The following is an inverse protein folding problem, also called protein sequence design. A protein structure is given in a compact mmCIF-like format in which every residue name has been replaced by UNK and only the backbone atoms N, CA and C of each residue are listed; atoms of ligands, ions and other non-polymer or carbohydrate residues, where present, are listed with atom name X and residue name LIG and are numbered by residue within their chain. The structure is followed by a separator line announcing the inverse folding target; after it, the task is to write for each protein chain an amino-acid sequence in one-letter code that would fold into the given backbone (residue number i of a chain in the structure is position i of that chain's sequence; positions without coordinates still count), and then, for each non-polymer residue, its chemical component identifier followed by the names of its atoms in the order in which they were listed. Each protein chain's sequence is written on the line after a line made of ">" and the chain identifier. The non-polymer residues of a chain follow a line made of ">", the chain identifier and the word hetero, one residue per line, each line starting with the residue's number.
data_IF_238065325717
#
_entry.id   IF_238065325717
#
_cell.length_a   1.000
_cell.length_b   1.000
_cell.length_c   1.000
_cell.angle_alpha   90.00
_cell.angle_beta   90.00
_cell.angle_gamma   90.00
#
_symmetry.space_group_name_H-M   'P 1'
#
loop_
_entity.id
_entity.type
_entity.pdbx_description
1 polymer ?
#
# COMPACT_ATOMS: atom_id res chain seq x y z
N UNK A 1 -7.02 -52.37 54.84
CA UNK A 1 -7.01 -50.88 55.73
C UNK A 1 -6.75 -50.06 54.19
N UNK A 2 -8.03 -49.65 53.51
CA UNK A 2 -7.74 -49.38 51.95
C UNK A 2 -8.37 -47.57 52.36
N UNK A 3 -7.31 -47.09 51.64
CA UNK A 3 -7.79 -45.16 51.57
C UNK A 3 -6.57 -44.67 50.65
N UNK A 4 -6.88 -44.45 49.18
CA UNK A 4 -6.78 -43.09 48.82
C UNK A 4 -6.42 -43.13 47.07
N UNK A 5 -7.47 -43.02 46.59
CA UNK A 5 -7.37 -42.95 44.98
C UNK A 5 -7.73 -41.21 45.47
N UNK A 6 -6.67 -40.74 45.04
CA UNK A 6 -7.02 -39.58 44.62
C UNK A 6 -7.02 -39.09 43.51
N UNK A 7 -8.34 -39.11 42.82
CA UNK A 7 -9.28 -38.70 41.73
C UNK A 7 -9.11 -37.20 41.67
N UNK A 8 -8.33 -36.78 40.92
CA UNK A 8 -8.15 -35.05 39.86
C UNK A 8 -7.08 -34.96 38.97
N UNK A 9 -7.30 -35.61 38.07
CA UNK A 9 -6.88 -34.54 36.60
C UNK A 9 -7.87 -34.14 35.42
N UNK A 10 -9.06 -34.53 36.00
CA UNK A 10 -10.23 -33.65 35.26
C UNK A 10 -9.89 -32.49 34.99
N UNK A 11 -9.93 -31.28 35.86
CA UNK A 11 -10.12 -29.45 35.84
C UNK A 11 -8.58 -29.58 34.78
N UNK A 12 -7.26 -30.11 35.26
CA UNK A 12 -6.73 -29.51 34.36
C UNK A 12 -6.38 -30.03 33.00
N UNK A 13 -7.04 -31.21 32.60
CA UNK A 13 -6.99 -31.57 30.98
C UNK A 13 -8.17 -30.92 30.48
N UNK A 14 -9.34 -30.10 31.26
CA UNK A 14 -10.43 -29.57 30.58
C UNK A 14 -9.70 -28.40 29.85
N UNK A 15 -8.63 -27.50 31.03
CA UNK A 15 -8.02 -26.09 30.59
C UNK A 15 -7.07 -26.48 29.34
N UNK A 16 -6.36 -27.58 29.31
CA UNK A 16 -5.65 -27.88 28.20
C UNK A 16 -5.86 -27.77 27.07
N UNK A 17 -7.47 -28.45 26.85
CA UNK A 17 -7.88 -28.31 25.85
C UNK A 17 -8.58 -27.60 25.32
N UNK A 18 -9.00 -26.39 26.44
CA UNK A 18 -9.73 -25.49 26.00
C UNK A 18 -8.32 -24.81 25.59
N UNK A 19 -7.59 -24.28 25.61
CA UNK A 19 -6.42 -23.29 25.06
C UNK A 19 -5.73 -24.15 23.87
N UNK A 20 -5.80 -25.27 23.41
CA UNK A 20 -5.57 -25.49 21.64
C UNK A 20 -7.09 -25.41 20.81
N UNK A 21 -8.01 -25.24 21.45
CA UNK A 21 -9.38 -24.48 20.89
C UNK A 21 -9.21 -23.46 20.97
N UNK A 22 -8.87 -22.56 21.83
CA UNK A 22 -8.59 -21.43 21.14
C UNK A 22 -7.37 -20.74 20.86
N UNK A 23 -6.45 -21.72 20.79
CA UNK A 23 -4.72 -21.57 19.94
C UNK A 23 -5.44 -22.25 18.22
N UNK A 24 -6.38 -22.62 17.90
CA UNK A 24 -6.77 -22.61 16.50
C UNK A 24 -7.61 -21.72 16.15
N UNK A 25 -8.71 -21.13 16.60
CA UNK A 25 -9.44 -20.29 16.57
C UNK A 25 -8.79 -19.22 16.22
N UNK A 26 -8.12 -18.45 17.53
CA UNK A 26 -6.40 -17.76 17.19
C UNK A 26 -5.58 -17.54 15.97
N UNK A 27 -5.90 -18.39 15.41
CA UNK A 27 -4.12 -19.12 14.68
C UNK A 27 -5.15 -18.66 13.22
N UNK A 28 -6.79 -19.44 13.22
CA UNK A 28 -7.78 -19.05 11.76
C UNK A 28 -7.76 -17.47 11.93
N UNK A 29 -8.20 -16.80 12.76
CA UNK A 29 -8.25 -15.36 13.09
C UNK A 29 -7.06 -14.18 12.64
N UNK A 30 -6.15 -14.63 13.09
CA UNK A 30 -4.80 -14.27 12.26
C UNK A 30 -4.71 -14.49 10.96
N UNK A 31 -4.90 -15.29 10.47
CA UNK A 31 -4.78 -15.52 8.69
C UNK A 31 -6.05 -14.29 8.32
N UNK A 32 -6.94 -14.56 8.56
CA UNK A 32 -7.77 -13.23 8.13
C UNK A 32 -7.55 -12.25 8.38
N UNK A 33 -7.46 -11.77 9.33
CA UNK A 33 -6.91 -10.31 9.89
C UNK A 33 -5.41 -10.04 8.96
N UNK A 34 -4.68 -11.15 8.52
CA UNK A 34 -3.28 -10.31 8.32
C UNK A 34 -4.29 -10.46 6.40
N UNK A 35 -4.60 -11.33 5.95
CA UNK A 35 -5.54 -10.93 4.90
C UNK A 35 -6.14 -10.06 4.46
N UNK A 36 -6.55 -9.24 5.21
CA UNK A 36 -7.58 -8.21 5.48
C UNK A 36 -6.87 -6.75 5.14
N UNK A 37 -5.76 -7.08 5.95
CA UNK A 37 -4.77 -5.99 6.47
C UNK A 37 -4.00 -5.88 4.72
N UNK A 38 -3.20 -6.92 4.45
CA UNK A 38 -2.27 -7.28 3.44
C UNK A 38 -3.49 -6.37 1.85
N UNK A 39 -5.13 -6.93 1.90
CA UNK A 39 -6.07 -6.43 0.78
C UNK A 39 -6.10 -4.55 0.97
N UNK A 40 -6.18 -4.58 2.29
CA UNK A 40 -6.41 -2.99 2.89
C UNK A 40 -5.22 -2.10 1.86
N UNK A 41 -3.67 -2.55 2.51
CA UNK A 41 -2.80 -1.99 1.94
C UNK A 41 -2.55 -1.75 0.30
N UNK A 42 -2.79 -2.52 -0.65
CA UNK A 42 -2.58 -2.70 -1.70
C UNK A 42 -3.97 -1.41 -2.27
N UNK A 43 -5.50 -2.22 -1.27
CA UNK A 43 -6.40 -1.17 -2.14
C UNK A 43 -5.67 0.39 -1.96
N UNK A 44 -5.32 0.89 -0.43
CA UNK A 44 -4.63 1.88 -0.07
C UNK A 44 -3.78 2.65 -1.14
N UNK A 45 -2.78 1.70 -1.57
CA UNK A 45 -1.72 2.26 -2.56
C UNK A 45 -2.68 2.65 -3.85
N UNK A 46 -3.38 2.03 -4.40
CA UNK A 46 -4.05 2.06 -5.35
C UNK A 46 -5.09 3.67 -5.37
N UNK A 47 -5.78 3.43 -3.94
CA UNK A 47 -6.28 5.03 -4.00
C UNK A 47 -5.54 5.87 -4.10
N UNK A 48 -4.20 6.06 -3.51
CA UNK A 48 -2.92 6.84 -3.73
C UNK A 48 -2.40 7.60 -4.80
N UNK A 49 -2.29 6.14 -5.48
CA UNK A 49 -1.76 6.52 -6.95
C UNK A 49 -2.71 7.31 -7.64
N UNK A 50 -4.53 6.79 -7.63
CA UNK A 50 -5.38 7.53 -8.74
C UNK A 50 -5.54 8.43 -8.16
N UNK A 51 -5.27 9.12 -6.74
CA UNK A 51 -5.33 10.30 -6.27
C UNK A 51 -4.73 11.01 -7.13
N UNK A 52 -2.93 11.33 -7.21
CA UNK A 52 -1.71 11.19 -7.51
C UNK A 52 -1.73 11.95 -9.12
N UNK A 53 -2.99 10.90 -9.79
CA UNK A 53 -3.12 10.92 -11.34
C UNK A 53 -3.94 12.09 -11.61
N UNK A 54 -5.36 12.11 -10.82
CA UNK A 54 -6.12 13.26 -10.54
C UNK A 54 -5.34 14.55 -10.21
N UNK A 55 -4.87 14.72 -8.79
CA UNK A 55 -4.33 15.98 -9.35
C UNK A 55 -3.17 16.64 -10.12
N UNK A 56 -2.34 15.62 -11.05
CA UNK A 56 -2.19 16.12 -11.96
C UNK A 56 -2.72 16.41 -13.19
N UNK A 57 -3.73 16.14 -13.87
CA UNK A 57 -5.00 16.15 -14.55
C UNK A 57 -5.47 17.21 -14.18
N UNK A 58 -6.12 17.70 -12.91
CA UNK A 58 -6.22 18.89 -12.27
C UNK A 58 -4.91 19.78 -12.80
N UNK A 59 -3.80 19.33 -12.45
CA UNK A 59 -2.54 20.44 -12.74
C UNK A 59 -2.48 20.83 -14.74
N UNK A 60 -2.37 19.97 -15.35
CA UNK A 60 -2.90 19.60 -16.24
C UNK A 60 -3.82 20.85 -17.37
N UNK A 61 -4.75 20.97 -16.59
CA UNK A 61 -6.19 21.89 -17.26
C UNK A 61 -5.66 23.07 -16.72
N UNK A 62 -4.92 23.23 -15.87
CA UNK A 62 -4.72 24.83 -15.13
C UNK A 62 -3.40 25.95 -15.81
N UNK A 63 -2.37 24.92 -16.86
CA UNK A 63 -1.63 24.96 -17.68
C UNK A 63 -2.05 25.88 -18.62
N UNK A 64 -0.98 26.83 -19.37
CA UNK A 64 -1.24 27.33 -20.44
C UNK A 64 -1.09 27.04 -21.90
N UNK A 65 0.07 25.88 -21.82
CA UNK A 65 0.50 24.82 -22.84
C UNK A 65 1.25 23.74 -22.17
N UNK A 66 0.24 22.84 -22.17
CA UNK A 66 0.36 21.52 -22.01
C UNK A 66 1.49 20.74 -22.45
N UNK A 67 1.83 21.43 -23.82
CA UNK A 67 3.42 20.48 -24.04
C UNK A 67 4.42 21.46 -24.14
N UNK A 68 4.79 22.54 -23.26
CA UNK A 68 6.02 22.68 -22.91
C UNK A 68 6.68 22.15 -21.81
N UNK A 69 7.87 22.00 -21.75
CA UNK A 69 8.30 21.00 -20.88
C UNK A 69 8.29 21.81 -19.55
N UNK A 70 8.82 22.81 -19.80
CA UNK A 70 8.61 23.40 -17.84
C UNK A 70 6.94 23.02 -17.38
N UNK A 71 6.12 23.25 -18.14
CA UNK A 71 4.72 22.77 -17.75
C UNK A 71 4.53 21.15 -17.29
N UNK A 72 5.03 20.62 -18.41
CA UNK A 72 5.11 18.92 -17.85
C UNK A 72 5.90 18.57 -16.76
N UNK A 73 7.14 19.27 -16.42
CA UNK A 73 7.50 19.27 -15.10
C UNK A 73 7.22 19.80 -14.27
N UNK A 74 6.17 20.67 -14.16
CA UNK A 74 5.34 21.33 -12.89
C UNK A 74 4.40 20.42 -12.56
N UNK A 75 3.72 19.51 -13.21
CA UNK A 75 2.68 18.29 -13.63
C UNK A 75 3.34 17.59 -13.41
N UNK A 76 4.50 16.71 -13.04
CA UNK A 76 4.89 15.97 -12.34
C UNK A 76 5.07 15.97 -11.25
N UNK A 77 5.62 17.41 -10.88
CA UNK A 77 6.32 17.91 -10.07
C UNK A 77 4.92 17.42 -8.81
N UNK A 78 3.78 17.98 -9.04
CA UNK A 78 2.25 18.25 -8.38
C UNK A 78 2.17 16.54 -8.28
N UNK A 79 2.22 15.63 -8.97
CA UNK A 79 2.21 14.43 -9.05
C UNK A 79 3.06 13.65 -7.66
N UNK A 80 3.74 13.82 -7.98
CA UNK A 80 5.24 13.50 -6.64
C UNK A 80 4.78 13.72 -5.28
N UNK A 81 4.76 15.35 -5.41
CA UNK A 81 4.02 15.46 -4.05
C UNK A 81 2.98 15.14 -3.52
N UNK A 82 1.86 14.64 -4.59
CA UNK A 82 0.91 13.92 -3.66
C UNK A 82 1.14 12.91 -3.42
N UNK A 83 1.57 11.98 -3.88
CA UNK A 83 2.60 10.58 -3.32
C UNK A 83 3.13 10.65 -2.24
N UNK A 84 4.00 11.58 -2.16
CA UNK A 84 4.87 11.66 -0.82
C UNK A 84 4.06 12.06 0.54
N UNK A 85 3.30 12.23 -0.16
CA UNK A 85 1.61 12.35 0.93
C UNK A 85 1.40 11.56 1.52
N UNK A 86 1.30 10.09 0.99
CA UNK A 86 0.99 8.91 0.85
C UNK A 86 1.81 7.83 1.50
N UNK A 87 1.15 6.71 2.52
CA UNK A 87 2.10 5.69 2.60
C UNK A 87 2.77 4.99 1.48
N UNK A 88 3.11 5.14 0.71
CA UNK A 88 3.42 3.74 -0.34
C UNK A 88 5.03 4.58 -0.86
N UNK A 89 5.69 4.91 0.12
CA UNK A 89 6.81 5.63 0.10
C UNK A 89 7.83 4.19 1.24
N UNK A 90 8.81 3.32 0.59
CA UNK A 90 9.38 2.68 2.20
C UNK A 90 9.60 3.56 3.44
N UNK A 91 9.37 3.09 4.23
CA UNK A 91 9.67 3.36 6.01
C UNK A 91 10.93 4.57 6.36
N UNK A 92 11.74 3.51 5.70
CA UNK A 92 13.45 4.25 5.24
C UNK A 92 13.30 5.22 4.97
N UNK A 93 12.93 5.53 3.95
CA UNK A 93 13.57 6.82 3.02
C UNK A 93 13.11 8.28 4.64
N UNK A 94 12.45 7.89 5.43
CA UNK A 94 12.49 8.83 6.15
C UNK A 94 10.88 9.66 6.57
N UNK A 95 10.42 10.63 7.34
CA UNK A 95 9.32 10.98 7.83
C UNK A 95 8.36 12.07 7.35
N UNK A 96 9.69 12.79 6.37
CA UNK A 96 9.19 14.17 6.45
C UNK A 96 8.86 14.20 4.39
N UNK A 97 7.82 14.75 3.93
CA UNK A 97 7.23 15.03 2.90
C UNK A 97 8.58 15.18 1.85
N UNK A 98 9.40 16.23 2.21
CA UNK A 98 10.41 16.35 1.19
C UNK A 98 11.70 15.43 0.91
N UNK A 99 11.71 14.18 1.65
CA UNK A 99 12.83 13.31 1.16
C UNK A 99 11.60 11.95 0.67
N UNK A 100 10.71 11.80 0.92
CA UNK A 100 9.70 10.82 0.08
C UNK A 100 9.59 11.38 -1.19
N UNK A 101 9.57 12.75 -1.25
CA UNK A 101 9.20 13.57 -2.98
C UNK A 101 10.59 13.26 -3.68
N UNK A 102 11.92 13.51 -2.93
CA UNK A 102 13.07 13.15 -3.50
C UNK A 102 13.05 11.72 -3.73
N UNK A 103 12.65 10.79 -3.09
CA UNK A 103 12.98 9.00 -3.37
C UNK A 103 11.96 9.14 -4.61
N UNK A 104 10.80 9.63 -4.78
CA UNK A 104 10.25 9.22 -5.44
C UNK A 104 10.47 10.14 -7.20
N UNK A 105 10.83 11.05 -6.83
CA UNK A 105 11.53 11.76 -8.13
C UNK A 105 12.68 11.03 -8.70
N UNK A 106 13.66 10.19 -8.13
CA UNK A 106 15.06 9.27 -8.21
C UNK A 106 14.57 8.25 -8.54
N UNK A 107 13.94 7.35 -8.05
CA UNK A 107 13.34 5.95 -8.08
C UNK A 107 12.97 5.67 -9.77
N UNK A 108 13.72 5.21 -10.49
CA UNK A 108 13.78 4.84 -11.69
C UNK A 108 12.57 4.22 -12.28
N UNK A 109 12.06 3.34 -11.58
CA UNK A 109 10.44 2.19 -11.06
C UNK A 109 9.94 2.96 -11.13
N UNK A 110 9.89 4.02 -10.32
CA UNK A 110 8.55 4.97 -10.70
C UNK A 110 8.63 5.74 -11.67
N UNK A 111 7.23 5.81 -12.14
CA UNK A 111 7.07 6.14 -13.97
C UNK A 111 5.51 7.60 -13.78
N UNK A 112 5.85 8.75 -13.76
CA UNK A 112 4.72 9.29 -14.30
C UNK A 112 4.88 10.20 -15.78
N UNK A 113 3.94 9.66 -16.51
CA UNK A 113 3.74 10.02 -17.84
C UNK A 113 2.77 11.42 -17.64
N UNK A 114 2.72 12.22 -18.63
CA UNK A 114 1.98 13.52 -18.75
C UNK A 114 1.71 13.43 -20.83
N UNK A 115 0.35 12.42 -21.07
CA UNK A 115 0.14 12.69 -22.40
C UNK A 115 -0.32 13.99 -22.75
N UNK A 116 0.17 14.32 -24.20
CA UNK A 116 -0.95 16.06 -24.79
C UNK A 116 -2.33 15.50 -24.62
N UNK A 117 -3.28 14.56 -24.74
CA UNK A 117 -4.29 14.21 -24.55
C UNK A 117 -4.25 14.77 -23.22
N UNK A 118 -4.23 15.33 -21.79
CA UNK A 118 -4.34 15.11 -20.61
C UNK A 118 -4.47 14.34 -19.85
N UNK A 119 -4.06 12.78 -20.84
CA UNK A 119 -4.22 11.58 -19.35
C UNK A 119 -2.69 12.01 -18.54
N UNK A 120 -2.76 11.31 -18.19
CA UNK A 120 -2.12 11.52 -16.33
C UNK A 120 -1.90 10.25 -16.20
N UNK A 121 -0.83 9.21 -16.40
CA UNK A 121 -0.65 8.09 -15.81
C UNK A 121 0.44 8.06 -14.95
N UNK A 122 0.31 7.28 -13.89
CA UNK A 122 1.07 7.09 -12.23
C UNK A 122 1.43 5.43 -12.40
N UNK A 123 2.51 5.14 -12.47
CA UNK A 123 3.22 3.92 -12.40
C UNK A 123 4.04 3.44 -11.38
N UNK A 124 3.55 2.63 -10.21
CA UNK A 124 4.53 2.40 -8.63
C UNK A 124 4.58 1.42 -8.39
N UNK A 125 6.08 0.70 -8.10
CA UNK A 125 6.60 -0.86 -8.57
C UNK A 125 6.64 -1.34 -7.16
N UNK A 126 5.05 -1.88 -6.89
CA UNK A 126 4.73 -2.19 -5.66
C UNK A 126 5.56 -3.71 -5.00
N UNK A 127 5.69 -4.42 -6.04
CA UNK A 127 6.65 -5.76 -5.61
C UNK A 127 8.35 -5.45 -5.21
N UNK A 128 9.02 -4.07 -5.71
CA UNK A 128 10.35 -3.46 -5.10
C UNK A 128 10.11 -2.72 -3.83
N UNK A 129 9.21 -2.15 -3.71
CA UNK A 129 8.60 -1.55 -2.57
C UNK A 129 7.57 -1.86 -1.97
N UNK A 130 7.29 -2.81 -1.05
CA UNK A 130 5.82 -3.34 -0.85
C UNK A 130 5.34 -2.91 0.57
N UNK A 131 4.24 -2.19 0.82
CA UNK A 131 3.36 -1.72 1.92
C UNK A 131 3.66 -2.59 3.37
N UNK A 132 2.90 -4.27 2.67
CA UNK A 132 3.22 -5.12 3.53
C UNK A 132 3.71 -6.13 2.84
N UNK A 133 4.40 -7.17 3.25
CA UNK A 133 5.06 -7.91 3.03
C UNK A 133 4.14 -9.44 2.32
N UNK A 134 4.21 -9.70 1.31
CA UNK A 134 3.00 -10.63 0.55
C UNK A 134 3.78 -12.00 -0.12
N UNK A 135 2.93 -13.40 -0.07
CA UNK A 135 4.14 -14.16 -0.97
C UNK A 135 3.72 -13.94 -2.27
N UNK A 136 5.19 -14.06 -2.64
CA UNK A 136 5.77 -13.81 -4.15
C UNK A 136 4.71 -14.03 -5.61
N UNK A 137 3.67 -15.13 -5.18
CA UNK A 137 2.46 -15.62 -5.94
C UNK A 137 1.44 -14.17 -5.81
N UNK A 138 1.06 -13.73 -4.66
CA UNK A 138 0.06 -12.65 -4.77
C UNK A 138 0.47 -10.82 -4.66
N UNK A 139 1.90 -11.19 -4.57
CA UNK A 139 2.30 -9.29 -4.72
C UNK A 139 1.82 -9.02 -6.37
N UNK A 140 1.46 -8.11 -6.10
CA UNK A 140 1.40 -7.60 -7.75
C UNK A 140 3.31 -6.56 -8.03
N UNK A 141 3.42 -6.83 -9.32
CA UNK A 141 4.66 -6.26 -10.16
C UNK A 141 4.36 -4.80 -9.65
N UNK A 142 3.22 -4.45 -10.27
CA UNK A 142 3.04 -2.67 -10.01
C UNK A 142 1.68 -2.42 -10.24
N UNK A 143 1.17 -1.23 -9.39
CA UNK A 143 0.23 -0.74 -9.61
C UNK A 143 0.65 0.72 -10.20
N UNK A 144 -1.01 0.73 -11.07
CA UNK A 144 -1.29 2.02 -11.80
C UNK A 144 -2.39 2.60 -11.66
N UNK A 145 -2.37 3.87 -12.06
CA UNK A 145 -3.64 4.87 -11.94
C UNK A 145 -3.39 5.90 -12.99
N UNK A 146 -4.43 6.17 -13.69
CA UNK A 146 -4.19 7.22 -14.88
C UNK A 146 -5.52 8.37 -14.51
N UNK A 147 -5.78 9.29 -15.16
CA UNK A 147 -6.31 10.04 -15.22
C UNK A 147 -6.79 11.38 -16.01
N UNK A 148 -7.46 11.13 -16.54
CA UNK A 148 -7.92 11.91 -17.76
C UNK A 148 -8.47 13.61 -17.39
N UNK A 149 -7.70 14.59 -18.29
CA UNK A 149 -8.58 15.92 -17.95
C UNK A 149 -9.47 15.75 -19.36
N UNK A 150 -10.90 15.93 -18.97
CA UNK A 150 -11.90 16.03 -19.79
C UNK A 150 -12.67 17.56 -20.39
N UNK A 151 -12.14 18.14 -21.28
CA UNK A 151 -12.78 19.42 -21.82
C UNK A 151 -14.02 19.42 -22.14
#
# INVERSE_FOLDING_TARGET
>A
MSAHLLRRPARELQRGIAAIEFALVLSTLMLVLYGLVSFGAVLYAQQAISRAAEDGARAFAGVNDPTETANIALIRNIVYASLATSLVTPANVGNSTAQRKTWLQTNPNVSVTVATSGLVTVSYPYRENPIIALPAVLTPSKISGSAKFSM
#
